data_IF_601857166260
#
_entry.id   IF_601857166260
#
_cell.length_a   1.000
_cell.length_b   1.000
_cell.length_c   1.000
_cell.angle_alpha   90.00
_cell.angle_beta   90.00
_cell.angle_gamma   90.00
#
_symmetry.space_group_name_H-M   'P 1'
#
loop_
_entity.id
_entity.type
_entity.pdbx_description
1 polymer ?
#
# COMPACT_ATOMS: atom_id res chain seq x y z
N UNK A 1 19.29 28.02 -35.51
CA UNK A 1 18.79 28.09 -33.81
C UNK A 1 17.98 26.12 -33.96
N UNK A 2 17.78 25.51 -34.43
CA UNK A 2 17.50 23.96 -34.64
C UNK A 2 18.31 23.12 -33.94
N UNK A 3 20.23 23.49 -33.19
CA UNK A 3 20.74 22.84 -33.21
C UNK A 3 20.81 23.12 -31.07
N UNK A 4 20.03 24.16 -31.11
CA UNK A 4 19.99 24.79 -29.38
C UNK A 4 18.62 24.03 -29.10
N UNK A 5 17.83 23.59 -29.54
CA UNK A 5 16.50 23.11 -29.32
C UNK A 5 16.91 21.64 -29.47
N UNK A 6 17.30 20.88 -30.18
CA UNK A 6 17.76 19.55 -29.80
C UNK A 6 18.97 18.86 -28.95
N UNK A 7 19.44 20.53 -28.54
CA UNK A 7 20.42 19.88 -27.27
C UNK A 7 19.46 19.73 -25.71
N UNK A 8 18.85 20.97 -25.80
CA UNK A 8 18.08 21.29 -24.94
C UNK A 8 17.20 19.89 -24.82
N UNK A 9 16.61 19.88 -25.58
CA UNK A 9 15.64 18.46 -25.44
C UNK A 9 16.59 17.43 -25.03
N UNK A 10 17.59 16.77 -25.56
CA UNK A 10 18.81 15.53 -25.16
C UNK A 10 19.12 15.91 -23.44
N UNK A 11 19.41 17.25 -22.98
CA UNK A 11 20.05 17.63 -22.06
C UNK A 11 18.71 17.24 -20.89
N UNK A 12 17.27 18.21 -21.15
CA UNK A 12 16.12 17.61 -20.17
C UNK A 12 15.76 16.13 -19.75
N UNK A 13 16.11 15.42 -21.32
CA UNK A 13 15.66 13.75 -21.28
C UNK A 13 17.01 13.39 -20.23
N UNK A 14 18.07 13.48 -20.32
CA UNK A 14 19.09 12.75 -19.47
C UNK A 14 18.89 13.37 -18.12
N UNK A 15 18.47 14.45 -17.88
CA UNK A 15 18.49 15.30 -16.10
C UNK A 15 17.41 14.39 -15.67
N UNK A 16 16.21 14.32 -16.66
CA UNK A 16 15.09 13.38 -15.95
C UNK A 16 15.29 11.78 -15.88
N UNK A 17 16.52 11.23 -16.40
CA UNK A 17 16.70 10.07 -16.16
C UNK A 17 17.74 9.86 -15.22
N UNK A 18 18.52 10.92 -15.10
CA UNK A 18 19.57 10.96 -13.74
C UNK A 18 18.52 10.83 -12.67
N UNK A 19 18.24 11.90 -12.68
CA UNK A 19 16.85 12.08 -11.42
C UNK A 19 16.35 10.88 -11.34
N UNK A 20 15.70 10.05 -12.07
CA UNK A 20 14.58 8.92 -12.07
C UNK A 20 16.06 7.83 -11.22
N UNK A 21 17.18 7.76 -11.45
CA UNK A 21 18.33 6.88 -11.27
C UNK A 21 19.04 6.89 -9.87
N UNK A 22 18.85 8.39 -9.40
CA UNK A 22 19.16 8.57 -7.99
C UNK A 22 18.08 8.37 -7.17
N UNK A 23 16.72 8.62 -7.51
CA UNK A 23 15.66 8.25 -6.56
C UNK A 23 15.22 6.89 -6.17
N UNK A 24 16.15 5.96 -7.37
CA UNK A 24 15.14 4.81 -7.33
C UNK A 24 16.92 3.99 -6.65
N UNK A 25 17.78 4.60 -6.64
CA UNK A 25 19.33 4.28 -5.67
C UNK A 25 18.87 4.86 -4.01
N UNK A 26 18.32 6.16 -3.67
CA UNK A 26 18.38 6.34 -2.43
C UNK A 26 17.12 6.17 -1.65
N UNK A 27 16.21 5.38 -2.68
CA UNK A 27 15.26 4.79 -1.79
C UNK A 27 15.24 3.32 -1.47
N UNK A 28 16.77 2.82 -1.15
CA UNK A 28 17.06 1.63 -0.62
C UNK A 28 17.81 1.80 0.26
N UNK A 29 17.50 2.41 1.47
CA UNK A 29 17.52 1.99 2.92
C UNK A 29 17.32 0.58 2.79
N UNK A 30 17.97 -0.27 3.04
CA UNK A 30 18.26 -1.32 3.93
C UNK A 30 18.21 -0.80 5.38
N UNK A 31 17.69 -1.25 5.77
CA UNK A 31 17.50 -1.10 7.40
C UNK A 31 18.76 -2.14 7.98
N UNK A 32 19.75 -1.43 8.05
CA UNK A 32 20.83 -2.47 8.81
C UNK A 32 19.86 -3.37 9.95
N UNK A 33 19.91 -4.37 9.46
CA UNK A 33 19.57 -5.24 10.78
C UNK A 33 20.14 -5.30 11.36
N UNK A 34 20.05 -4.33 12.82
CA UNK A 34 20.56 -4.63 14.02
C UNK A 34 20.37 -5.89 14.34
N UNK A 35 22.09 -6.81 13.98
CA UNK A 35 21.80 -8.39 14.73
C UNK A 35 22.24 -7.98 16.08
N UNK A 36 20.91 -8.62 16.62
CA UNK A 36 20.63 -8.45 18.06
C UNK A 36 22.01 -8.73 18.94
N UNK A 37 22.64 -8.10 20.15
CA UNK A 37 23.96 -8.25 20.38
C UNK A 37 23.85 -9.84 20.80
N UNK A 38 25.18 -10.44 19.89
CA UNK A 38 25.27 -11.88 20.89
C UNK A 38 25.37 -12.09 22.03
N UNK A 39 24.18 -12.42 22.79
CA UNK A 39 24.92 -12.61 23.93
C UNK A 39 25.43 -13.37 24.43
N UNK A 40 26.74 -12.60 25.26
CA UNK A 40 28.09 -13.72 26.02
C UNK A 40 27.23 -14.47 26.69
N UNK A 41 28.23 -15.95 26.54
CA UNK A 41 27.66 -16.81 27.86
C UNK A 41 28.21 -16.52 29.21
N UNK A 42 27.78 -17.46 30.52
CA UNK A 42 27.74 -17.42 31.17
C UNK A 42 27.16 -16.33 32.18
N UNK A 43 26.11 -17.40 32.83
CA UNK A 43 25.35 -16.55 34.47
C UNK A 43 24.00 -17.54 35.01
N UNK A 44 24.45 -18.94 35.14
CA UNK A 44 23.40 -19.58 35.68
C UNK A 44 22.55 -18.73 36.83
N UNK A 45 21.49 -19.02 36.45
CA UNK A 45 20.01 -19.37 37.63
C UNK A 45 19.04 -19.30 37.18
N UNK A 46 18.80 -20.76 37.39
CA UNK A 46 17.50 -20.93 37.48
C UNK A 46 16.13 -20.12 38.67
N UNK A 47 15.34 -20.03 37.86
CA UNK A 47 14.04 -20.65 37.95
C UNK A 47 12.70 -21.16 37.36
N UNK A 48 12.50 -22.13 36.93
CA UNK A 48 10.74 -22.57 36.87
C UNK A 48 10.64 -22.15 35.31
N UNK A 49 10.30 -23.04 34.64
CA UNK A 49 10.07 -23.74 33.52
C UNK A 49 8.57 -23.36 33.18
N UNK A 50 8.52 -21.47 32.30
CA UNK A 50 7.03 -21.81 31.58
C UNK A 50 7.91 -22.11 30.28
N UNK A 51 7.61 -23.73 30.20
CA UNK A 51 8.33 -24.02 28.26
C UNK A 51 7.31 -23.84 27.58
N UNK A 52 6.34 -21.71 27.66
CA UNK A 52 6.17 -21.48 26.36
C UNK A 52 6.52 -21.73 25.71
N UNK A 53 6.63 -22.87 24.56
CA UNK A 53 7.63 -23.67 23.29
C UNK A 53 7.19 -22.41 22.55
N UNK A 54 8.55 -21.00 22.16
CA UNK A 54 8.58 -20.30 21.19
C UNK A 54 7.86 -21.10 19.90
N UNK A 55 6.75 -21.17 19.59
CA UNK A 55 6.39 -21.71 18.57
C UNK A 55 6.57 -20.97 17.40
N UNK A 56 7.59 -21.26 16.02
CA UNK A 56 7.81 -20.44 14.80
C UNK A 56 6.97 -19.16 14.48
N UNK A 57 7.11 -18.26 14.72
CA UNK A 57 5.92 -17.33 14.21
C UNK A 57 5.49 -17.31 13.31
N UNK A 58 4.29 -17.52 13.32
CA UNK A 58 3.31 -17.86 11.61
C UNK A 58 3.26 -16.48 11.42
N UNK A 59 3.44 -15.84 10.40
CA UNK A 59 2.79 -14.75 9.55
C UNK A 59 1.35 -14.81 9.37
N UNK A 60 0.44 -13.97 9.48
CA UNK A 60 -0.79 -13.69 9.24
C UNK A 60 -1.45 -14.10 8.19
N UNK A 61 -2.54 -15.24 8.55
CA UNK A 61 -2.46 -16.50 6.97
C UNK A 61 -3.21 -15.19 5.84
N UNK A 62 -4.35 -14.44 6.44
CA UNK A 62 -4.62 -13.19 6.11
C UNK A 62 -3.85 -12.27 5.05
N UNK A 63 -2.85 -11.72 5.85
CA UNK A 63 -1.82 -10.98 5.24
C UNK A 63 -1.42 -11.47 4.21
N UNK A 64 -1.09 -12.82 4.13
CA UNK A 64 -0.10 -13.63 3.20
C UNK A 64 -1.17 -13.93 2.27
N UNK A 65 -2.63 -14.03 2.32
CA UNK A 65 -3.59 -14.35 1.08
C UNK A 65 -3.32 -13.06 0.70
N UNK A 66 -4.17 -11.64 1.19
CA UNK A 66 -3.36 -10.94 0.37
C UNK A 66 -2.60 -10.37 -0.05
N UNK A 67 -1.00 -10.50 0.07
CA UNK A 67 -0.27 -10.19 -0.59
C UNK A 67 0.12 -11.10 -1.83
N UNK A 68 -0.47 -12.15 -1.41
CA UNK A 68 -0.45 -13.28 -3.00
C UNK A 68 -1.94 -13.27 -4.41
N UNK A 69 -2.40 -12.34 -3.65
CA UNK A 69 -3.75 -12.07 -4.37
C UNK A 69 -3.02 -10.91 -5.16
N UNK A 70 -2.24 -10.01 -4.67
CA UNK A 70 -2.03 -8.68 -5.22
C UNK A 70 -3.11 -7.67 -4.37
N UNK A 71 -3.39 -7.92 -3.08
CA UNK A 71 -4.41 -7.13 -3.14
C UNK A 71 -3.75 -6.10 -1.59
N UNK A 72 -2.40 -5.61 -2.07
CA UNK A 72 -1.44 -5.00 -1.26
C UNK A 72 -2.39 -3.92 -0.14
N UNK A 73 -3.17 -3.01 -0.85
CA UNK A 73 -3.83 -1.76 -0.31
C UNK A 73 -5.09 -2.11 0.55
N UNK A 74 -5.10 -3.73 0.61
CA UNK A 74 -6.72 -3.93 1.47
C UNK A 74 -6.12 -5.50 2.07
N UNK A 75 -4.71 -5.15 2.38
CA UNK A 75 -4.41 -6.08 3.27
C UNK A 75 -4.21 -5.79 4.84
N UNK A 76 -4.15 -4.78 4.87
CA UNK A 76 -4.02 -3.92 6.39
C UNK A 76 -5.98 -4.27 6.23
N UNK A 77 -6.39 -3.93 5.80
CA UNK A 77 -7.90 -4.08 6.38
C UNK A 77 -8.42 -5.10 6.62
N UNK A 78 -8.03 -6.21 5.81
CA UNK A 78 -8.27 -7.38 5.85
C UNK A 78 -7.97 -8.07 7.26
N UNK A 79 -6.57 -8.07 7.37
CA UNK A 79 -5.75 -8.15 9.11
C UNK A 79 -7.11 -7.67 10.12
N UNK A 80 -7.02 -6.40 10.13
CA UNK A 80 -7.99 -5.80 11.39
C UNK A 80 -9.66 -6.50 10.93
N UNK A 81 -9.83 -6.94 10.35
CA UNK A 81 -11.30 -7.66 9.91
C UNK A 81 -10.82 -8.89 10.28
N UNK A 82 -10.00 -9.60 10.22
CA UNK A 82 -9.49 -10.89 10.61
C UNK A 82 -9.61 -11.08 12.08
N UNK A 83 -8.67 -9.88 12.57
CA UNK A 83 -8.42 -10.01 14.13
C UNK A 83 -9.54 -9.44 14.87
N UNK A 84 -10.59 -8.78 14.31
CA UNK A 84 -11.65 -8.45 14.77
C UNK A 84 -12.74 -9.99 15.09
N UNK A 85 -12.79 -10.82 13.85
CA UNK A 85 -13.94 -11.74 13.60
C UNK A 85 -13.21 -12.86 14.67
N UNK A 86 -11.46 -12.93 15.01
CA UNK A 86 -11.10 -13.98 16.16
C UNK A 86 -11.18 -13.09 17.46
N UNK A 87 -12.13 -12.41 17.66
CA UNK A 87 -12.06 -11.61 19.05
C UNK A 87 -10.79 -10.46 19.37
N UNK A 88 -9.83 -10.78 18.27
CA UNK A 88 -7.94 -10.43 19.19
C UNK A 88 -8.06 -8.10 19.34
N UNK A 89 -8.56 -8.34 18.48
CA UNK A 89 -9.31 -6.53 18.79
C UNK A 89 -10.84 -6.29 19.02
N UNK A 90 -11.14 -5.12 19.02
CA UNK A 90 -12.43 -4.59 19.01
C UNK A 90 -12.16 -3.55 18.21
N UNK A 91 -13.19 -3.36 17.02
CA UNK A 91 -13.66 -1.79 16.49
C UNK A 91 -14.47 -1.19 17.12
N UNK A 92 -13.76 0.09 17.48
CA UNK A 92 -14.54 0.96 17.91
C UNK A 92 -15.11 2.07 16.83
N UNK A 93 -16.66 2.44 17.05
CA UNK A 93 -17.43 3.58 16.24
C UNK A 93 -16.42 4.67 16.24
N UNK A 94 -16.67 5.36 14.95
CA UNK A 94 -16.32 6.58 14.77
C UNK A 94 -16.41 7.58 14.99
N UNK A 95 -15.48 8.79 15.84
CA UNK A 95 -16.19 10.00 16.43
C UNK A 95 -16.55 10.45 15.18
N UNK A 96 -17.79 11.67 15.23
CA UNK A 96 -17.76 12.60 14.09
C UNK A 96 -16.78 13.65 13.18
N UNK A 97 -16.23 12.45 11.91
CA UNK A 97 -15.21 13.24 10.95
C UNK A 97 -13.85 12.15 11.72
N UNK A 98 -13.74 11.26 12.06
CA UNK A 98 -12.28 10.24 12.50
C UNK A 98 -12.92 9.44 11.86
N UNK A 99 -11.51 8.62 11.85
CA UNK A 99 -11.53 6.59 11.04
C UNK A 99 -11.69 6.02 12.71
N UNK A 100 -12.39 4.74 12.03
CA UNK A 100 -12.98 3.77 13.13
C UNK A 100 -11.58 3.52 14.20
N UNK A 101 -11.42 3.42 15.08
CA UNK A 101 -10.62 3.48 16.46
C UNK A 101 -10.11 1.19 16.51
N UNK A 102 -9.20 0.97 16.61
CA UNK A 102 -8.89 -0.03 16.81
C UNK A 102 -8.32 -0.83 18.33
N UNK A 103 -9.03 -0.90 19.43
CA UNK A 103 -8.29 -1.68 20.72
C UNK A 103 -8.26 -3.35 20.70
N UNK A 104 -6.50 -2.96 21.39
CA UNK A 104 -5.75 -4.68 21.03
C UNK A 104 -6.71 -5.09 22.43
N UNK A 105 -7.26 -6.29 22.45
CA UNK A 105 -7.84 -7.36 23.96
C UNK A 105 -6.53 -7.59 24.91
N UNK A 106 -6.69 -7.41 25.62
CA UNK A 106 -5.46 -7.60 26.62
C UNK A 106 -4.95 -9.37 26.33
N UNK A 107 -5.52 -10.06 26.14
CA UNK A 107 -5.78 -11.88 26.44
C UNK A 107 -5.15 -12.19 24.58
N UNK A 108 -5.09 -11.30 23.70
CA UNK A 108 -4.97 -11.22 22.35
C UNK A 108 -3.19 -11.94 22.16
N UNK A 109 -3.04 -13.13 21.37
CA UNK A 109 -2.11 -13.39 20.75
C UNK A 109 -1.65 -12.52 19.37
N UNK A 110 -1.06 -12.05 19.19
CA UNK A 110 -0.69 -11.06 17.63
C UNK A 110 0.42 -11.49 17.34
N UNK A 111 0.39 -12.00 15.68
CA UNK A 111 1.74 -12.16 15.08
C UNK A 111 2.34 -10.47 15.21
N UNK A 112 4.04 -10.60 14.59
CA UNK A 112 4.52 -9.07 14.67
C UNK A 112 3.95 -8.65 13.69
N UNK A 113 3.74 -9.22 12.47
CA UNK A 113 2.90 -8.22 11.26
C UNK A 113 1.55 -7.92 11.38
N UNK A 114 0.92 -8.54 12.60
CA UNK A 114 -0.47 -8.11 13.25
C UNK A 114 -0.60 -6.49 14.06
N UNK A 115 0.88 -6.98 14.75
CA UNK A 115 0.78 -6.01 15.84
C UNK A 115 1.31 -4.78 15.15
N UNK A 116 2.22 -4.88 13.67
CA UNK A 116 2.81 -3.74 13.59
C UNK A 116 1.59 -3.08 12.52
N UNK A 117 0.51 -3.60 12.13
CA UNK A 117 -0.60 -3.94 11.39
C UNK A 117 -1.11 -2.57 12.25
N UNK A 118 -1.56 -3.01 13.62
CA UNK A 118 -2.73 -2.72 14.41
C UNK A 118 -1.96 -1.30 14.80
N UNK A 119 -0.54 -1.20 15.17
CA UNK A 119 0.34 0.17 15.66
C UNK A 119 0.14 1.07 14.46
N UNK A 120 0.40 0.19 13.38
CA UNK A 120 0.23 1.48 12.25
C UNK A 120 -0.66 1.89 11.99
N UNK A 121 -2.10 1.47 11.88
CA UNK A 121 -3.59 1.59 11.84
C UNK A 121 -3.92 2.74 13.00
N UNK A 122 -3.59 2.60 14.45
CA UNK A 122 -3.87 3.40 15.35
C UNK A 122 -2.74 4.50 15.60
N UNK A 123 -1.89 4.64 15.11
CA UNK A 123 -0.44 5.51 15.14
C UNK A 123 -0.21 5.37 16.06
N UNK A 124 0.73 6.16 16.66
CA UNK A 124 1.38 6.95 17.70
C UNK A 124 0.01 8.02 18.02
N UNK A 125 -1.40 7.91 18.86
CA UNK A 125 -1.84 8.26 19.43
C UNK A 125 -1.73 9.45 19.91
N UNK A 126 -1.65 10.92 19.36
CA UNK A 126 -1.52 11.99 20.15
C UNK A 126 -2.76 12.08 21.39
N UNK A 127 -2.62 11.32 22.09
CA UNK A 127 -3.57 12.19 23.08
C UNK A 127 -4.38 13.38 22.66
N UNK A 128 -5.61 13.47 22.81
CA UNK A 128 -6.47 14.42 22.73
C UNK A 128 -5.98 15.80 23.21
N UNK A 129 -5.52 15.70 24.57
CA UNK A 129 -5.19 16.61 25.01
C UNK A 129 -3.33 17.14 24.77
N UNK A 130 -3.27 16.57 24.05
CA UNK A 130 -1.63 17.54 22.93
C UNK A 130 -2.01 17.81 22.11
N UNK A 131 -3.42 17.98 21.44
CA UNK A 131 -3.68 18.19 20.28
C UNK A 131 -4.08 20.03 20.65
N UNK A 132 -3.84 20.43 21.57
CA UNK A 132 -3.32 21.84 21.72
C UNK A 132 -2.26 22.70 20.37
N UNK A 133 -1.74 21.31 19.89
CA UNK A 133 -0.40 21.74 18.65
C UNK A 133 -1.48 21.52 17.27
N UNK A 134 -2.44 21.97 17.05
CA UNK A 134 -3.03 22.14 15.45
C UNK A 134 -2.52 21.42 14.68
N UNK A 135 -2.60 19.90 14.63
CA UNK A 135 -1.88 19.65 13.45
C UNK A 135 -3.11 18.89 12.45
N UNK A 136 -3.08 19.66 11.51
CA UNK A 136 -4.33 19.36 10.37
C UNK A 136 -5.31 18.28 10.27
N UNK A 137 -5.66 17.55 10.50
CA UNK A 137 -6.50 15.84 9.98
C UNK A 137 -5.57 15.05 9.04
N UNK A 138 -5.28 16.16 7.77
CA UNK A 138 -5.04 15.43 6.54
C UNK A 138 -3.95 15.14 6.64
N UNK A 139 -2.48 15.79 7.52
CA UNK A 139 -1.29 15.55 7.39
C UNK A 139 -1.01 13.94 8.42
N UNK A 140 -1.99 13.84 9.35
CA UNK A 140 -2.06 12.38 10.14
C UNK A 140 -2.29 11.41 9.49
N UNK A 141 -3.52 11.40 8.47
CA UNK A 141 -3.56 10.15 7.61
C UNK A 141 -3.01 9.93 6.97
N UNK A 142 -2.24 11.13 6.13
CA UNK A 142 -0.36 10.75 5.28
C UNK A 142 0.07 10.15 5.93
N UNK A 143 0.61 10.31 6.97
CA UNK A 143 1.41 9.08 8.46
C UNK A 143 0.82 8.56 8.95
N UNK A 144 -0.48 8.21 8.69
CA UNK A 144 -0.76 6.53 9.02
C UNK A 144 -0.95 5.52 7.88
N UNK A 145 -1.10 6.16 6.48
CA UNK A 145 -0.91 5.58 5.56
C UNK A 145 0.37 5.10 5.09
N UNK A 146 1.31 5.87 5.17
CA UNK A 146 2.67 5.62 5.10
C UNK A 146 3.56 5.11 5.91
N UNK A 147 2.85 5.04 7.31
CA UNK A 147 3.11 3.33 8.21
C UNK A 147 2.76 2.13 7.68
N UNK A 148 0.76 2.02 7.37
CA UNK A 148 0.56 0.57 6.84
C UNK A 148 1.20 0.32 5.90
N UNK A 149 1.56 1.51 4.86
CA UNK A 149 2.30 0.48 3.66
C UNK A 149 3.50 0.09 4.25
N UNK A 150 4.24 0.71 5.03
CA UNK A 150 5.62 0.55 5.64
C UNK A 150 5.31 -1.18 6.46
N UNK A 151 4.25 -1.38 7.11
CA UNK A 151 4.03 -2.39 7.79
C UNK A 151 3.69 -3.56 6.92
N UNK A 152 3.39 -3.02 5.64
CA UNK A 152 2.69 -4.82 4.79
C UNK A 152 3.80 -4.73 3.84
N UNK A 153 4.77 -3.64 3.82
CA UNK A 153 6.11 -3.99 2.69
C UNK A 153 7.02 -4.82 3.76
N UNK A 154 7.07 -4.50 5.48
CA UNK A 154 7.89 -5.35 5.43
C UNK A 154 7.35 -6.64 5.76
N UNK A 155 5.83 -7.10 5.93
CA UNK A 155 5.25 -8.15 5.87
C UNK A 155 5.65 -8.48 3.97
N UNK A 156 5.65 -8.14 3.21
CA UNK A 156 5.86 -8.71 1.91
C UNK A 156 7.51 -8.84 1.99
N UNK A 157 8.21 -8.59 2.71
CA UNK A 157 9.57 -8.89 2.69
C UNK A 157 9.55 -10.88 3.36
N UNK A 158 9.10 -10.70 4.95
CA UNK A 158 8.94 -12.07 5.16
C UNK A 158 8.12 -13.41 4.05
N UNK A 159 7.55 -12.66 3.24
CA UNK A 159 7.11 -13.86 2.40
C UNK A 159 8.29 -14.27 1.07
N UNK A 160 9.34 -12.82 1.16
CA UNK A 160 10.29 -14.02 0.25
C UNK A 160 11.09 -14.72 0.97
N UNK A 161 11.96 -14.29 2.08
CA UNK A 161 12.49 -15.60 2.99
C UNK A 161 11.52 -16.59 2.91
N UNK A 162 10.35 -16.29 3.11
CA UNK A 162 10.08 -18.38 3.24
C UNK A 162 9.73 -18.86 1.54
N UNK A 163 10.50 -18.12 0.77
CA UNK A 163 10.62 -18.34 -0.52
C UNK A 163 8.97 -18.88 -1.29
N UNK A 164 7.77 -18.18 -0.82
CA UNK A 164 6.45 -18.02 -1.29
C UNK A 164 6.71 -16.95 -2.82
N UNK A 165 7.39 -15.62 -2.44
CA UNK A 165 7.48 -15.46 -3.76
C UNK A 165 8.66 -15.17 -4.59
N UNK A 166 9.29 -14.74 -5.64
CA UNK A 166 10.57 -13.83 -5.88
C UNK A 166 10.49 -12.38 -5.19
N UNK A 167 12.00 -12.06 -5.30
CA UNK A 167 12.38 -10.46 -5.00
C UNK A 167 11.53 -9.58 -5.50
N UNK A 168 10.29 -9.08 -4.65
CA UNK A 168 9.57 -8.13 -5.38
C UNK A 168 10.15 -7.21 -6.16
N UNK A 169 10.02 -7.25 -7.39
CA UNK A 169 10.89 -5.98 -8.55
C UNK A 169 10.19 -5.06 -8.76
N UNK A 170 10.34 -3.99 -7.98
CA UNK A 170 10.00 -2.33 -8.43
C UNK A 170 10.69 -2.00 -9.86
N UNK A 171 11.58 -2.54 -10.97
CA UNK A 171 12.22 -2.05 -12.52
C UNK A 171 10.80 -1.80 -12.98
N UNK A 172 9.85 -2.56 -13.41
CA UNK A 172 8.78 -2.76 -14.71
C UNK A 172 8.40 -1.55 -14.53
N UNK A 173 7.81 -0.98 -13.01
CA UNK A 173 7.16 0.17 -12.66
C UNK A 173 7.83 1.55 -13.33
N UNK A 174 9.02 1.26 -12.30
CA UNK A 174 10.21 2.44 -13.05
C UNK A 174 10.43 2.85 -14.45
N UNK A 175 10.44 1.61 -15.12
CA UNK A 175 11.10 1.33 -16.58
C UNK A 175 9.90 1.70 -17.61
N UNK A 176 8.45 1.73 -17.13
CA UNK A 176 7.79 2.09 -17.78
C UNK A 176 6.80 3.46 -17.29
N UNK A 177 7.26 4.03 -15.98
CA UNK A 177 7.01 5.56 -15.64
C UNK A 177 8.15 6.48 -16.57
N UNK A 178 9.14 5.87 -16.58
CA UNK A 178 10.36 6.85 -17.63
C UNK A 178 9.52 6.54 -18.81
N UNK A 179 9.28 5.34 -19.39
CA UNK A 179 9.19 5.08 -21.21
C UNK A 179 8.09 6.22 -21.03
N UNK A 180 7.02 6.49 -20.59
CA UNK A 180 5.61 7.52 -20.19
C UNK A 180 6.09 8.60 -20.29
N UNK A 181 7.06 9.28 -19.41
CA UNK A 181 7.91 10.44 -19.59
C UNK A 181 8.46 10.69 -20.66
N UNK A 182 9.08 9.51 -21.29
CA UNK A 182 9.92 9.90 -22.57
C UNK A 182 8.78 9.90 -23.46
N UNK A 183 7.27 9.56 -23.37
CA UNK A 183 6.45 9.67 -25.00
C UNK A 183 5.45 10.76 -24.71
N UNK A 184 5.73 11.24 -23.17
CA UNK A 184 5.27 12.75 -23.02
C UNK A 184 6.09 13.78 -23.71
N UNK A 185 7.35 13.47 -23.02
CA UNK A 185 8.27 14.97 -23.45
C UNK A 185 8.31 14.63 -25.15
N UNK A 186 8.47 13.20 -25.72
CA UNK A 186 8.90 13.52 -27.24
C UNK A 186 7.63 14.18 -27.89
N UNK A 187 6.21 13.29 -27.75
CA UNK A 187 4.89 13.89 -27.67
C UNK A 187 4.44 15.36 -27.53
N UNK A 188 4.81 16.31 -26.45
CA UNK A 188 5.19 17.54 -26.34
C UNK A 188 6.07 18.14 -27.03
N UNK A 189 7.76 17.65 -27.75
CA UNK A 189 8.34 18.19 -28.64
C UNK A 189 7.95 18.51 -30.29
N UNK A 190 7.23 17.25 -30.54
CA UNK A 190 7.03 16.84 -32.02
C UNK A 190 5.53 17.77 -31.96
N UNK A 191 4.89 18.22 -31.19
CA UNK A 191 3.29 18.98 -31.41
C UNK A 191 3.81 20.10 -31.31
N UNK A 192 5.03 20.55 -30.92
CA UNK A 192 5.73 22.21 -30.81
C UNK A 192 6.04 22.05 -32.26
N UNK A 193 6.90 21.55 -32.54
CA UNK A 193 7.65 21.54 -33.92
C UNK A 193 6.73 21.37 -35.37
N UNK A 194 5.57 20.39 -35.23
CA UNK A 194 5.16 20.02 -36.49
C UNK A 194 3.61 20.87 -36.83
N UNK A 195 3.16 21.35 -35.87
CA UNK A 195 2.37 21.99 -35.47
C UNK A 195 2.03 23.26 -34.36
N UNK A 196 2.68 24.55 -34.73
CA UNK A 196 2.64 25.69 -33.79
C UNK A 196 1.27 26.23 -33.54
N UNK A 197 0.10 25.65 -34.49
CA UNK A 197 -0.89 26.58 -34.67
C UNK A 197 -1.97 25.09 -33.78
N UNK A 198 -1.28 24.21 -33.49
CA UNK A 198 -2.31 23.39 -32.53
C UNK A 198 -2.10 23.80 -31.25
N UNK A 199 -2.42 24.84 -31.02
CA UNK A 199 -2.27 25.51 -29.38
C UNK A 199 -1.33 24.36 -28.20
N UNK A 200 -0.70 24.91 -27.72
CA UNK A 200 0.30 23.84 -26.60
C UNK A 200 -1.01 23.43 -25.38
N UNK A 201 -2.10 23.94 -25.21
CA UNK A 201 -3.18 23.51 -24.34
C UNK A 201 -3.72 21.85 -24.85
N UNK A 202 -3.93 21.84 -25.98
CA UNK A 202 -4.55 20.94 -26.73
C UNK A 202 -3.37 19.28 -26.24
N UNK A 203 -2.29 19.69 -26.72
CA UNK A 203 -1.21 18.80 -26.22
C UNK A 203 -0.60 18.14 -25.28
N UNK A 204 -1.01 19.19 -23.91
CA UNK A 204 -0.83 19.04 -22.56
C UNK A 204 -1.66 18.53 -21.62
N UNK A 205 -2.91 18.83 -22.58
CA UNK A 205 -3.79 17.81 -21.86
C UNK A 205 -3.90 16.50 -22.52
N UNK A 206 -3.17 15.77 -23.51
CA UNK A 206 -3.31 14.55 -24.41
C UNK A 206 -2.28 14.38 -23.49
N UNK A 207 -0.88 14.31 -23.54
CA UNK A 207 0.19 14.15 -21.98
C UNK A 207 -0.14 13.59 -20.59
N UNK A 208 -1.25 14.48 -20.33
CA UNK A 208 -1.29 14.83 -18.92
C UNK A 208 -2.80 13.38 -19.09
N UNK A 209 -3.66 13.23 -20.06
CA UNK A 209 -4.13 12.00 -19.85
C UNK A 209 -3.69 10.52 -20.41
N UNK A 210 -2.53 10.59 -20.91
CA UNK A 210 -1.64 9.22 -21.27
C UNK A 210 -0.95 8.80 -19.70
N UNK A 211 -0.52 10.10 -19.46
CA UNK A 211 0.41 9.76 -17.89
C UNK A 211 -0.32 9.30 -16.91
N UNK A 212 -1.97 9.94 -16.55
CA UNK A 212 -2.45 9.51 -15.89
C UNK A 212 -3.22 7.94 -16.17
N UNK A 213 -3.55 7.46 -17.35
CA UNK A 213 -3.87 6.43 -18.03
C UNK A 213 -3.12 5.07 -17.22
N UNK A 214 -1.13 5.72 -17.24
CA UNK A 214 -0.05 4.77 -17.34
C UNK A 214 -0.17 4.38 -15.68
N UNK A 215 -0.34 5.21 -15.08
CA UNK A 215 -0.04 5.58 -13.50
C UNK A 215 -1.43 4.70 -13.05
N UNK A 216 -2.23 5.08 -13.92
CA UNK A 216 -3.57 4.25 -13.38
C UNK A 216 -3.22 2.55 -13.11
N UNK A 217 -2.96 2.11 -14.62
CA UNK A 217 -2.88 0.97 -15.31
C UNK A 217 -1.85 0.36 -14.87
N UNK A 218 -0.67 0.59 -14.44
CA UNK A 218 0.88 0.31 -14.55
C UNK A 218 1.17 -0.86 -12.37
N UNK A 219 0.88 -1.81 -12.59
CA UNK A 219 0.86 -2.15 -11.03
C UNK A 219 2.44 -1.56 -10.00
N UNK A 220 2.02 -1.18 -9.30
CA UNK A 220 2.72 -0.59 -8.17
C UNK A 220 4.38 -1.47 -7.97
N UNK A 221 3.82 -2.68 -7.77
CA UNK A 221 4.50 -3.97 -7.54
C UNK A 221 4.46 -5.01 -8.42
N UNK A 222 5.11 -6.17 -9.10
CA UNK A 222 5.32 -7.36 -9.66
C UNK A 222 6.05 -8.20 -8.72
N UNK A 223 5.06 -8.99 -8.67
CA UNK A 223 5.69 -10.83 -7.46
C UNK A 223 5.85 -11.72 -8.54
N UNK A 224 6.47 -12.31 -8.33
CA UNK A 224 6.62 -13.63 -9.04
C UNK A 224 5.90 -14.85 -8.17
N UNK A 225 4.95 -15.14 -7.69
CA UNK A 225 5.04 -15.84 -6.88
C UNK A 225 5.53 -17.13 -7.39
N UNK A 226 6.08 -18.08 -6.66
CA UNK A 226 6.89 -19.17 -6.99
C UNK A 226 5.73 -20.48 -6.71
N UNK A 227 6.24 -21.78 -7.24
CA UNK A 227 5.39 -22.61 -7.51
C UNK A 227 4.53 -23.41 -6.26
N UNK A 228 5.35 -23.34 -5.33
CA UNK A 228 4.49 -23.95 -3.67
C UNK A 228 3.31 -22.70 -3.70
N UNK A 229 3.40 -21.31 -3.84
CA UNK A 229 1.86 -20.85 -3.50
C UNK A 229 0.84 -20.55 -4.63
N UNK A 230 0.90 -21.94 -5.78
CA UNK A 230 0.17 -21.98 -6.98
C UNK A 230 -0.81 -22.40 -6.34
N UNK A 231 -1.28 -23.45 -5.15
CA UNK A 231 -2.64 -24.14 -4.91
C UNK A 231 -3.16 -23.21 -3.77
N UNK A 232 -2.61 -22.02 -3.30
CA UNK A 232 -3.32 -21.21 -2.32
C UNK A 232 -3.43 -20.08 -3.25
N UNK A 233 -2.53 -19.86 -4.46
CA UNK A 233 -3.22 -18.58 -5.63
C UNK A 233 -4.85 -18.65 -5.99
N UNK A 234 -4.66 -20.62 -6.48
CA UNK A 234 -5.61 -21.62 -7.20
C UNK A 234 -6.98 -20.61 -6.21
N UNK A 235 -6.83 -21.48 -4.73
CA UNK A 235 -8.05 -21.63 -3.62
C UNK A 235 -8.32 -19.42 -4.17
N UNK A 236 -7.55 -18.85 -3.65
CA UNK A 236 -8.33 -17.22 -3.97
C UNK A 236 -8.82 -16.76 -4.65
N UNK A 237 -8.34 -17.44 -6.22
CA UNK A 237 -9.14 -17.03 -7.39
C UNK A 237 -10.58 -17.36 -7.34
N UNK A 238 -10.51 -18.65 -6.97
CA UNK A 238 -11.59 -19.34 -6.64
C UNK A 238 -12.85 -18.51 -5.49
N UNK A 239 -12.21 -18.17 -4.49
CA UNK A 239 -12.92 -17.07 -3.19
C UNK A 239 -13.18 -15.97 -4.11
N UNK A 240 -12.54 -15.27 -4.51
CA UNK A 240 -12.50 -13.88 -5.57
C UNK A 240 -13.57 -14.28 -6.42
N UNK A 241 -14.01 -15.28 -7.00
CA UNK A 241 -14.83 -15.46 -7.94
C UNK A 241 -16.31 -15.69 -7.39
N UNK A 242 -16.23 -16.75 -6.02
CA UNK A 242 -17.31 -16.52 -5.42
C UNK A 242 -17.72 -15.22 -4.89
N UNK A 243 -16.65 -14.37 -3.86
CA UNK A 243 -16.96 -13.22 -4.01
C UNK A 243 -17.78 -12.01 -4.80
N UNK A 244 -17.29 -12.12 -6.04
CA UNK A 244 -18.16 -11.81 -7.37
C UNK A 244 -19.31 -12.13 -7.84
N UNK A 245 -19.68 -13.77 -7.65
CA UNK A 245 -20.95 -13.92 -8.14
C UNK A 245 -22.20 -13.62 -6.79
N UNK A 246 -21.61 -13.13 -5.54
CA UNK A 246 -22.76 -12.55 -4.23
C UNK A 246 -22.74 -10.88 -4.59
N UNK A 247 -23.69 -11.01 -5.63
CA UNK A 247 -23.93 -9.47 -5.64
C UNK A 247 -24.77 -8.88 -4.62
N UNK A 248 -25.23 -9.92 -3.46
CA UNK A 248 -26.00 -9.47 -2.68
C UNK A 248 -25.38 -9.15 -1.41
N UNK A 249 -24.05 -9.12 -1.53
CA UNK A 249 -23.58 -8.76 -0.10
C UNK A 249 -23.47 -9.52 1.02
N UNK A 250 -24.42 -10.61 0.76
CA UNK A 250 -24.67 -11.67 1.50
C UNK A 250 -22.95 -12.38 1.78
N UNK A 251 -22.66 -13.42 2.84
CA UNK A 251 -21.87 -13.93 3.06
C UNK A 251 -22.14 -15.40 2.26
N UNK A 252 -21.78 -15.63 0.84
CA UNK A 252 -21.91 -16.62 0.31
C UNK A 252 -21.05 -17.59 1.28
N UNK A 253 -21.76 -18.81 1.31
CA UNK A 253 -21.61 -19.87 2.83
C UNK A 253 -20.20 -20.24 2.03
N UNK A 254 -19.44 -19.90 3.31
CA UNK A 254 -17.89 -20.08 3.60
C UNK A 254 -17.20 -19.41 2.94
N UNK A 255 -17.46 -18.02 2.83
CA UNK A 255 -16.51 -16.99 2.48
C UNK A 255 -16.09 -16.08 3.91
N UNK A 256 -15.27 -15.73 4.65
CA UNK A 256 -14.95 -15.15 5.83
C UNK A 256 -14.59 -13.65 5.29
N UNK A 257 -15.30 -13.05 6.00
CA UNK A 257 -15.48 -11.42 6.39
C UNK A 257 -13.90 -10.68 6.30
N UNK A 258 -13.28 -11.45 6.11
CA UNK A 258 -11.88 -10.64 6.20
C UNK A 258 -11.79 -10.93 4.56
N UNK A 259 -12.43 -11.99 3.87
CA UNK A 259 -11.69 -12.87 1.94
C UNK A 259 -12.67 -11.51 1.41
N UNK A 260 -14.26 -10.89 2.21
CA UNK A 260 -15.33 -10.15 1.50
C UNK A 260 -14.25 -8.75 1.47
N UNK A 261 -13.43 -8.26 2.73
CA UNK A 261 -12.62 -7.06 3.16
C UNK A 261 -11.54 -7.18 1.76
N UNK A 262 -11.13 -7.82 1.58
CA UNK A 262 -10.05 -8.56 -0.10
C UNK A 262 -10.79 -8.20 -0.98
N UNK A 263 -11.55 -8.73 -1.37
CA UNK A 263 -12.31 -8.49 -2.84
C UNK A 263 -13.79 -8.02 -3.28
N UNK A 264 -14.34 -7.83 -2.04
CA UNK A 264 -15.76 -7.21 -2.11
C UNK A 264 -15.45 -5.89 -2.49
N UNK A 265 -16.68 -5.33 -3.50
CA UNK A 265 -16.70 -4.19 -4.17
C UNK A 265 -17.63 -3.21 -2.72
N UNK A 266 -17.60 -1.88 -2.66
CA UNK A 266 -17.87 -1.29 -2.20
C UNK A 266 -19.43 -1.62 -1.76
N UNK A 267 -20.74 -1.56 -2.98
CA UNK A 267 -21.77 -2.09 -2.25
C UNK A 267 -21.92 -3.36 -1.62
N UNK A 268 -21.47 -4.53 -1.73
CA UNK A 268 -21.04 -5.74 -0.86
C UNK A 268 -20.41 -5.33 0.85
N UNK A 269 -19.61 -4.45 0.96
CA UNK A 269 -19.31 -3.91 1.81
C UNK A 269 -20.15 -3.16 2.98
N UNK A 270 -20.66 -2.56 2.36
CA UNK A 270 -22.33 -1.31 2.75
C UNK A 270 -23.00 -2.17 3.52
N UNK A 271 -23.38 -3.47 2.79
CA UNK A 271 -24.18 -4.45 3.55
C UNK A 271 -23.77 -5.34 4.83
N UNK A 272 -22.32 -5.38 5.39
CA UNK A 272 -21.55 -5.73 6.39
C UNK A 272 -21.24 -5.11 7.32
N UNK A 273 -21.47 -5.58 8.68
CA UNK A 273 -21.03 -4.85 9.95
C UNK A 273 -19.71 -5.65 10.52
N UNK A 274 -18.54 -4.80 11.17
CA UNK A 274 -17.86 -4.88 11.79
C UNK A 274 -17.45 -4.72 13.13
N UNK A 275 -16.69 -5.22 14.23
CA UNK A 275 -17.32 -4.76 15.88
C UNK A 275 -18.38 -4.73 16.92
N UNK A 276 -17.86 -4.61 17.96
CA UNK A 276 -19.11 -4.40 18.86
C UNK A 276 -20.34 -3.22 18.33
N UNK A 277 -19.61 -2.42 17.68
CA UNK A 277 -20.34 -1.01 17.43
C UNK A 277 -21.10 -1.24 16.26
N UNK A 278 -20.73 -2.19 15.52
CA UNK A 278 -21.49 -2.53 13.86
C UNK A 278 -20.97 -1.18 13.15
N UNK A 279 -19.77 -1.05 13.04
CA UNK A 279 -18.86 -0.44 12.33
C UNK A 279 -18.84 -0.67 10.86
N UNK A 280 -19.58 -0.38 9.54
CA UNK A 280 -19.89 -0.35 8.49
C UNK A 280 -18.34 -0.95 8.10
N UNK A 281 -18.14 -1.97 7.32
CA UNK A 281 -17.27 -2.70 6.72
C UNK A 281 -16.41 -2.38 5.27
N UNK A 282 -17.45 -1.35 4.78
CA UNK A 282 -16.87 -0.34 3.91
C UNK A 282 -16.05 0.67 4.49
N UNK A 283 -16.63 1.32 5.86
CA UNK A 283 -15.65 2.63 6.63
C UNK A 283 -14.09 2.08 7.28
N UNK A 284 -14.24 1.19 7.99
CA UNK A 284 -13.02 0.16 7.95
C UNK A 284 -11.73 0.15 6.64
N UNK A 285 -12.27 -0.58 5.85
CA UNK A 285 -11.54 -0.29 4.65
C UNK A 285 -11.09 0.48 3.88
N UNK A 286 -12.02 1.57 4.04
CA UNK A 286 -11.71 2.77 4.12
C UNK A 286 -10.67 3.23 4.41
N UNK A 287 -10.82 3.44 5.88
CA UNK A 287 -9.77 3.78 6.44
C UNK A 287 -8.37 3.25 6.73
N UNK A 288 -8.81 1.92 6.52
CA UNK A 288 -7.36 1.18 6.80
C UNK A 288 -6.42 1.17 5.19
N UNK A 289 -7.44 1.58 4.31
CA UNK A 289 -6.59 1.56 2.59
C UNK A 289 -6.11 2.70 2.49
N UNK A 290 -4.57 2.13 2.72
CA UNK A 290 -3.50 3.62 2.51
C UNK A 290 -3.27 3.73 1.15
N UNK A 291 -3.80 2.87 0.05
CA UNK A 291 -3.94 3.36 -1.77
C UNK A 291 -4.06 4.53 -1.92
N UNK A 292 -3.62 6.06 -1.62
CA UNK A 292 -3.99 6.54 -3.30
C UNK A 292 -2.62 7.10 -3.11
N UNK A 293 -1.55 6.87 -3.00
CA UNK A 293 -0.21 7.41 -3.20
C UNK A 293 0.10 8.01 -5.20
N UNK A 294 -0.53 7.03 -5.77
CA UNK A 294 -0.80 7.27 -7.21
C UNK A 294 -1.41 8.48 -7.46
N UNK A 295 -2.44 8.82 -7.12
CA UNK A 295 -2.92 10.28 -7.23
C UNK A 295 -2.14 11.34 -6.42
N UNK A 296 -1.04 11.11 -5.77
CA UNK A 296 -0.53 12.37 -5.06
C UNK A 296 0.77 12.19 -6.23
N UNK A 297 0.89 11.26 -6.91
CA UNK A 297 2.06 11.77 -7.79
C UNK A 297 0.94 12.29 -8.90
N UNK A 298 -0.30 11.97 -9.46
CA UNK A 298 -0.42 12.64 -10.71
C UNK A 298 -0.92 13.98 -10.21
N UNK A 299 -1.33 14.42 -8.76
CA UNK A 299 -1.39 15.56 -8.07
C UNK A 299 -0.38 16.65 -8.43
N UNK A 300 0.56 16.71 -7.42
CA UNK A 300 1.86 16.62 -7.33
C UNK A 300 2.66 17.28 -8.90
N UNK A 301 2.16 15.61 -10.06
CA UNK A 301 2.25 16.64 -11.61
C UNK A 301 1.76 17.63 -11.93
N UNK A 302 -0.10 17.31 -11.27
CA UNK A 302 -0.99 18.80 -11.86
C UNK A 302 -0.70 19.95 -11.28
N UNK A 303 -0.18 19.74 -10.09
CA UNK A 303 0.61 20.98 -9.33
C UNK A 303 1.33 21.80 -9.84
N UNK A 304 2.32 20.80 -10.66
CA UNK A 304 4.13 20.91 -10.68
C UNK A 304 3.87 21.87 -12.34
N UNK A 305 2.77 21.04 -13.36
CA UNK A 305 2.67 21.47 -14.80
C UNK A 305 1.62 22.83 -14.75
N UNK A 306 0.93 23.48 -13.44
CA UNK A 306 0.25 24.19 -13.18
C UNK A 306 1.25 25.61 -12.58
N UNK A 307 1.89 25.41 -12.17
CA UNK A 307 2.68 26.46 -11.93
C UNK A 307 3.82 27.16 -13.12
N UNK A 308 4.44 26.24 -14.04
CA UNK A 308 4.35 27.06 -15.22
C UNK A 308 3.64 27.38 -15.75
N UNK A 309 1.97 27.52 -16.01
CA UNK A 309 0.93 28.14 -16.30
C UNK A 309 0.61 29.48 -15.98
N UNK A 310 1.15 29.99 -14.27
CA UNK A 310 0.54 31.19 -13.78
C UNK A 310 1.74 32.11 -13.84
N UNK A 311 2.99 31.80 -15.02
CA UNK A 311 3.90 32.96 -15.47
C UNK A 311 3.99 33.21 -16.90
#
# INVERSE_FOLDING_TARGET
>A
MDGAIAVLGIAVVLLVVTLLLRLALHRSPGRPVETAPQAGPLGQAEPAEQDEQARPFEPSPILVDALLADRDRRAASAVLVDLDARGAIAVLRPTKGSAPAVQVLDAAQLSDDERDIVAAYNGVRVDESTMEGGRSPSRWRDSQRDRLFDAVEAASWSLWERDLTRIPFRWPSLLLVAVALLGVAAGVICAVLVAPEAGPLAVSSAAVVVFGVVVAVVPARFRRPRAEADGRRQELARIRSLVAADGSGSLATGVSTAHLALFGTPPQLDGVTVGRDAVALTTLVKAADYGNERWRLVYSFIDFASFFNRG
#
